data_IF_680627583736
#
_entry.id   IF_680627583736
#
_cell.length_a   1.000
_cell.length_b   1.000
_cell.length_c   1.000
_cell.angle_alpha   90.00
_cell.angle_beta   90.00
_cell.angle_gamma   90.00
#
_symmetry.space_group_name_H-M   'P 1'
#
loop_
_entity.id
_entity.type
_entity.pdbx_description
1 polymer ?
#
# COMPACT_ATOMS: atom_id res chain seq x y z
N UNK A 1 -15.54 40.17 25.65
CA UNK A 1 -14.47 41.06 25.59
C UNK A 1 -14.10 41.79 25.98
N UNK A 2 -14.75 42.29 27.31
CA UNK A 2 -14.47 43.38 27.99
C UNK A 2 -13.64 43.01 29.29
N UNK A 3 -14.18 41.96 29.99
CA UNK A 3 -13.79 40.95 31.22
C UNK A 3 -11.95 40.57 30.40
N UNK A 4 -11.98 39.72 29.74
CA UNK A 4 -10.83 39.34 28.92
C UNK A 4 -9.96 40.82 29.23
N UNK A 5 -10.67 41.62 28.86
CA UNK A 5 -9.18 42.85 28.73
C UNK A 5 -8.90 43.61 29.81
N UNK A 6 -9.88 43.82 30.86
CA UNK A 6 -9.64 43.76 32.39
C UNK A 6 -8.34 42.94 32.83
N UNK A 7 -8.72 41.34 33.15
CA UNK A 7 -7.94 40.69 32.98
C UNK A 7 -6.37 40.80 32.30
N UNK A 8 -6.21 41.36 31.38
CA UNK A 8 -4.56 41.67 30.76
C UNK A 8 -4.19 42.86 31.59
N UNK A 9 -4.90 44.00 31.63
CA UNK A 9 -4.66 45.06 32.27
C UNK A 9 -4.72 45.01 33.68
N UNK A 10 -4.84 44.02 34.59
CA UNK A 10 -4.85 43.77 35.85
C UNK A 10 -3.23 42.81 35.83
N UNK A 11 -3.04 41.70 35.24
CA UNK A 11 -1.82 40.99 35.12
C UNK A 11 -1.07 42.17 34.62
N UNK A 12 -0.53 43.07 33.40
CA UNK A 12 -0.17 43.93 32.97
C UNK A 12 0.29 44.78 34.47
N UNK A 13 -0.20 45.19 35.19
CA UNK A 13 -0.34 45.92 36.29
C UNK A 13 0.84 45.43 37.73
N UNK A 14 0.62 44.11 37.73
CA UNK A 14 1.30 43.62 38.73
C UNK A 14 2.43 42.85 38.62
N UNK A 15 3.01 42.58 37.02
CA UNK A 15 4.18 42.06 36.86
C UNK A 15 5.13 43.40 36.15
N UNK A 16 5.96 43.73 36.66
CA UNK A 16 6.42 45.06 36.11
C UNK A 16 7.29 44.87 34.63
N UNK A 17 7.28 45.38 33.71
CA UNK A 17 8.16 45.01 32.32
C UNK A 17 9.53 44.43 33.01
N UNK A 18 9.85 43.52 32.10
CA UNK A 18 11.41 42.72 32.11
C UNK A 18 12.39 43.83 31.26
N UNK A 19 13.01 44.41 32.66
CA UNK A 19 14.34 45.33 32.16
C UNK A 19 15.85 44.61 32.22
N UNK A 20 16.76 44.79 31.67
CA UNK A 20 17.88 44.08 31.99
C UNK A 20 18.42 43.54 33.41
N UNK A 21 17.58 44.73 33.98
CA UNK A 21 18.67 44.71 35.58
C UNK A 21 17.14 44.39 36.41
N UNK A 22 15.84 44.12 35.85
CA UNK A 22 15.00 43.96 37.18
C UNK A 22 14.51 42.38 36.96
N UNK A 23 15.28 41.43 35.95
CA UNK A 23 14.80 40.05 35.97
C UNK A 23 14.47 39.41 36.58
N UNK A 24 14.99 39.38 38.25
CA UNK A 24 15.15 38.57 39.22
C UNK A 24 13.84 39.21 40.05
N UNK A 25 13.40 40.50 39.74
CA UNK A 25 12.06 40.97 40.74
C UNK A 25 10.61 40.47 39.96
N UNK A 26 10.89 40.22 38.93
CA UNK A 26 9.33 39.63 37.96
C UNK A 26 9.76 38.19 38.00
N UNK A 27 10.77 37.77 38.37
CA UNK A 27 10.82 36.01 38.33
C UNK A 27 10.18 36.11 40.20
N UNK A 28 10.39 36.51 40.62
CA UNK A 28 9.88 36.54 42.46
C UNK A 28 8.70 36.61 42.03
N UNK A 29 8.06 37.33 41.52
CA UNK A 29 6.76 38.05 41.09
C UNK A 29 5.98 37.43 41.24
N UNK A 30 6.19 36.68 39.60
CA UNK A 30 5.51 35.34 39.24
C UNK A 30 5.79 34.00 40.14
N UNK A 31 6.36 33.69 40.37
CA UNK A 31 6.96 32.43 41.25
C UNK A 31 5.97 32.75 42.79
N UNK A 32 6.02 33.64 43.35
CA UNK A 32 5.23 33.58 43.97
C UNK A 32 3.41 33.66 44.65
N UNK A 33 2.78 33.52 43.24
CA UNK A 33 1.76 33.69 43.43
C UNK A 33 1.22 32.44 42.03
N UNK A 34 0.86 31.14 42.32
CA UNK A 34 1.01 29.97 41.42
C UNK A 34 -0.24 30.11 40.13
N UNK A 35 -0.95 30.81 40.33
CA UNK A 35 -2.38 31.12 38.88
C UNK A 35 -1.16 31.90 38.62
N UNK A 36 -0.20 33.06 38.36
CA UNK A 36 0.15 33.90 37.92
C UNK A 36 1.30 33.49 36.84
N UNK A 37 1.73 32.13 37.80
CA UNK A 37 3.07 31.40 37.10
C UNK A 37 2.43 30.34 36.16
N UNK A 38 1.55 29.74 36.22
CA UNK A 38 0.86 29.25 34.99
C UNK A 38 0.17 29.66 34.02
N UNK A 39 -0.14 31.00 33.97
CA UNK A 39 -0.90 31.68 32.98
C UNK A 39 0.40 32.01 32.41
N UNK A 40 1.65 32.51 32.73
CA UNK A 40 2.64 32.96 31.93
C UNK A 40 3.09 31.78 31.36
N UNK A 41 2.99 30.61 32.06
CA UNK A 41 3.85 29.37 31.20
C UNK A 41 3.31 28.85 30.09
N UNK A 42 1.66 28.88 30.44
CA UNK A 42 0.55 29.04 29.18
C UNK A 42 0.94 29.47 28.21
N UNK A 43 0.75 30.92 28.32
CA UNK A 43 0.87 31.69 27.46
C UNK A 43 2.63 32.22 26.77
N UNK A 44 3.56 31.78 27.47
CA UNK A 44 4.89 31.43 27.21
C UNK A 44 5.26 29.53 25.99
N UNK A 45 4.35 29.37 26.61
CA UNK A 45 4.63 27.67 25.62
C UNK A 45 3.69 28.26 24.55
N UNK A 46 2.31 28.44 24.61
CA UNK A 46 1.78 28.86 23.05
C UNK A 46 2.10 29.58 22.20
N UNK A 47 3.20 30.71 22.71
CA UNK A 47 4.25 31.58 22.25
C UNK A 47 4.90 30.28 21.64
N UNK A 48 5.68 30.03 22.04
CA UNK A 48 7.23 29.09 21.61
C UNK A 48 6.39 28.16 20.77
N UNK A 49 5.33 27.49 21.06
CA UNK A 49 4.85 26.27 19.99
C UNK A 49 4.51 26.79 18.58
N UNK A 50 4.24 28.13 18.66
CA UNK A 50 4.09 28.84 17.12
C UNK A 50 5.25 29.15 16.62
N UNK A 51 6.57 29.68 17.29
CA UNK A 51 7.70 30.00 16.57
C UNK A 51 8.41 28.63 16.72
N UNK A 52 8.51 27.59 17.51
CA UNK A 52 8.82 26.09 17.03
C UNK A 52 8.72 25.44 15.89
N UNK A 53 7.33 25.62 15.60
CA UNK A 53 6.71 24.58 14.26
C UNK A 53 7.14 25.46 13.10
N UNK A 54 8.25 26.33 13.14
CA UNK A 54 9.38 26.98 12.19
C UNK A 54 10.73 26.56 12.25
N UNK A 55 10.98 25.94 13.45
CA UNK A 55 12.23 24.99 13.45
C UNK A 55 12.54 24.21 13.85
N UNK A 56 12.06 22.96 12.70
CA UNK A 56 11.79 21.58 12.91
C UNK A 56 13.61 21.46 13.01
N UNK A 57 14.53 20.67 13.62
CA UNK A 57 15.21 20.21 13.78
C UNK A 57 15.97 19.10 13.02
N UNK A 58 14.47 18.06 13.09
CA UNK A 58 15.16 17.14 11.31
C UNK A 58 13.71 17.01 10.95
N UNK A 59 13.71 16.94 9.75
CA UNK A 59 12.34 16.89 8.38
C UNK A 59 12.36 15.82 8.29
N UNK A 60 11.45 15.20 8.19
CA UNK A 60 11.03 13.82 7.11
C UNK A 60 11.12 14.11 5.76
N UNK A 61 11.90 12.83 5.21
CA UNK A 61 12.32 13.44 3.86
C UNK A 61 10.86 13.19 3.03
N UNK A 62 10.15 12.10 3.54
CA UNK A 62 8.48 11.74 2.91
C UNK A 62 7.20 12.19 3.12
N UNK A 63 7.88 13.60 3.65
CA UNK A 63 6.54 14.25 4.32
C UNK A 63 6.07 15.19 3.23
N UNK A 64 7.05 15.81 2.22
CA UNK A 64 6.27 16.01 1.11
C UNK A 64 5.01 15.21 0.36
N UNK A 65 4.95 14.18 0.57
CA UNK A 65 4.03 13.44 0.13
C UNK A 65 2.81 13.36 1.00
N UNK A 66 2.81 14.36 1.74
CA UNK A 66 1.09 14.56 2.77
C UNK A 66 0.19 15.59 1.98
N UNK A 67 -1.01 15.10 2.17
CA UNK A 67 -2.09 15.82 1.66
C UNK A 67 -2.40 16.47 2.35
N UNK A 68 -2.15 17.15 3.40
CA UNK A 68 -2.77 18.37 4.18
C UNK A 68 -4.04 17.64 5.23
N UNK A 69 -4.58 18.25 5.80
CA UNK A 69 -5.27 17.95 6.87
C UNK A 69 -7.21 17.27 6.53
N UNK A 70 -7.39 16.32 6.51
CA UNK A 70 -8.78 15.77 6.18
C UNK A 70 -10.13 16.62 7.86
N UNK A 71 -10.80 17.23 7.35
CA UNK A 71 -12.19 17.20 8.46
C UNK A 71 -12.19 15.60 9.66
N UNK A 72 -12.72 16.07 10.60
CA UNK A 72 -12.47 15.27 11.26
C UNK A 72 -13.55 13.83 11.06
N UNK A 73 -13.20 12.50 11.04
CA UNK A 73 -14.42 11.52 10.66
C UNK A 73 -14.15 11.31 9.21
N UNK A 74 -13.27 11.69 8.35
CA UNK A 74 -13.41 11.66 7.16
C UNK A 74 -12.77 10.64 6.71
N UNK A 75 -13.22 10.00 5.65
CA UNK A 75 -12.06 8.42 5.13
C UNK A 75 -11.60 9.14 3.34
N UNK A 76 -10.69 8.91 2.98
CA UNK A 76 -10.46 8.72 1.83
C UNK A 76 -10.58 8.03 0.87
N UNK A 77 -11.54 8.51 0.19
CA UNK A 77 -11.75 7.14 -1.21
C UNK A 77 -11.00 7.27 -2.64
N UNK A 78 -10.51 6.66 -2.84
CA UNK A 78 -9.67 5.97 -4.10
C UNK A 78 -10.63 5.51 -5.30
N UNK A 79 -10.72 5.94 -6.57
CA UNK A 79 -11.74 5.06 -7.44
C UNK A 79 -10.84 5.08 -8.57
N UNK A 80 -10.87 4.07 -9.56
CA UNK A 80 -10.05 3.86 -10.76
C UNK A 80 -10.86 3.38 -11.43
N UNK A 81 -11.34 3.78 -12.57
CA UNK A 81 -12.10 2.99 -13.70
C UNK A 81 -11.36 2.58 -14.89
N UNK A 82 -11.25 1.48 -15.21
CA UNK A 82 -10.63 0.77 -16.34
C UNK A 82 -11.11 1.24 -17.60
N UNK A 83 -10.40 0.55 -18.84
CA UNK A 83 -10.53 0.97 -20.16
C UNK A 83 -12.09 0.37 -20.80
N UNK A 84 -12.72 0.79 -21.25
CA UNK A 84 -13.95 0.69 -22.12
C UNK A 84 -13.67 -0.09 -23.34
N UNK A 85 -14.46 -1.17 -23.31
CA UNK A 85 -13.91 -2.00 -24.95
C UNK A 85 -14.68 -1.29 -26.00
N UNK A 86 -14.32 -1.40 -27.08
CA UNK A 86 -14.76 -1.16 -28.56
C UNK A 86 -15.16 -1.99 -28.96
N UNK A 87 -16.56 -2.04 -29.34
CA UNK A 87 -17.45 -2.87 -30.55
C UNK A 87 -16.86 -2.29 -32.03
N UNK A 88 -17.07 -3.44 -32.72
CA UNK A 88 -17.11 -3.35 -34.21
C UNK A 88 -18.47 -3.49 -34.57
N UNK A 89 -18.53 -1.94 -35.51
CA UNK A 89 -20.07 -1.59 -35.82
C UNK A 89 -20.40 -2.67 -36.72
N UNK A 90 -21.74 -2.98 -36.25
CA UNK A 90 -22.70 -3.98 -37.21
C UNK A 90 -23.58 -3.82 -37.73
N UNK A 91 -23.99 -3.14 -39.49
CA UNK A 91 -25.24 -2.70 -39.96
C UNK A 91 -26.34 -3.65 -39.71
N UNK A 92 -26.45 -5.24 -39.09
CA UNK A 92 -26.98 -5.61 -39.07
C UNK A 92 -28.27 -5.38 -38.03
N UNK A 93 -29.61 -5.34 -38.38
CA UNK A 93 -30.66 -4.98 -37.48
C UNK A 93 -30.72 -5.76 -36.16
N UNK A 94 -30.70 -6.88 -36.17
CA UNK A 94 -30.56 -8.06 -35.03
C UNK A 94 -29.51 -7.63 -34.01
N UNK A 95 -28.60 -7.41 -34.71
CA UNK A 95 -27.19 -7.13 -33.77
C UNK A 95 -27.74 -5.80 -33.31
N UNK A 96 -27.62 -4.62 -33.64
CA UNK A 96 -28.07 -3.30 -33.10
C UNK A 96 -29.09 -3.43 -31.96
N UNK A 97 -30.20 -4.15 -32.33
CA UNK A 97 -31.44 -4.08 -31.52
C UNK A 97 -30.93 -4.56 -30.11
N UNK A 98 -30.33 -5.57 -29.99
CA UNK A 98 -29.56 -6.44 -28.90
C UNK A 98 -28.85 -5.67 -28.01
N UNK A 99 -27.77 -5.44 -29.00
CA UNK A 99 -26.98 -4.00 -28.67
C UNK A 99 -26.88 -2.66 -27.95
N UNK A 100 -28.36 -2.19 -28.02
CA UNK A 100 -28.65 -0.77 -27.59
C UNK A 100 -29.47 -1.34 -26.13
N UNK A 101 -29.28 -2.43 -25.90
CA UNK A 101 -30.06 -2.79 -24.98
C UNK A 101 -29.24 -3.35 -23.88
N UNK A 102 -28.23 -4.05 -23.86
CA UNK A 102 -27.18 -4.53 -23.43
C UNK A 102 -26.58 -3.69 -22.27
N UNK A 103 -26.49 -3.94 -20.88
CA UNK A 103 -25.86 -3.57 -20.09
C UNK A 103 -24.27 -3.79 -19.68
N UNK A 104 -23.70 -2.65 -20.17
CA UNK A 104 -22.11 -2.56 -20.04
C UNK A 104 -21.37 -1.72 -19.01
N UNK A 105 -21.20 -2.81 -18.49
CA UNK A 105 -20.83 -2.51 -16.61
C UNK A 105 -19.19 -1.89 -16.62
N UNK A 106 -18.49 -1.10 -16.02
CA UNK A 106 -17.43 0.06 -16.57
C UNK A 106 -17.09 -1.25 -15.19
N UNK A 107 -15.49 -1.13 -15.47
CA UNK A 107 -14.57 -2.31 -14.49
C UNK A 107 -14.16 -0.88 -13.28
N UNK A 108 -14.92 -1.30 -12.03
CA UNK A 108 -14.51 -0.18 -11.39
C UNK A 108 -13.58 -0.86 -10.10
N UNK A 109 -12.57 -0.05 -9.49
CA UNK A 109 -12.21 -0.63 -8.62
C UNK A 109 -12.14 0.80 -6.74
N UNK A 110 -12.26 0.42 -5.97
CA UNK A 110 -12.50 1.18 -5.09
C UNK A 110 -11.61 0.87 -4.04
N UNK A 111 -10.43 1.98 -3.42
CA UNK A 111 -9.63 1.55 -2.24
C UNK A 111 -10.25 2.87 -1.00
N UNK A 112 -10.35 2.16 -0.12
CA UNK A 112 -10.89 3.12 1.15
C UNK A 112 -9.69 3.25 2.21
N UNK A 113 -9.11 4.53 2.80
CA UNK A 113 -8.09 4.94 3.51
C UNK A 113 -8.48 5.44 4.91
N UNK A 114 -8.96 5.01 6.01
CA UNK A 114 -9.01 5.26 7.56
C UNK A 114 -8.00 5.56 8.02
N UNK A 115 -8.30 6.20 8.97
CA UNK A 115 -7.22 6.90 10.17
C UNK A 115 -6.69 5.51 10.91
N UNK A 116 -5.74 5.66 10.88
CA UNK A 116 -5.27 4.52 11.60
C UNK A 116 -4.14 4.17 12.23
N UNK A 117 -3.19 5.68 12.45
CA UNK A 117 -2.53 6.36 13.73
C UNK A 117 -3.31 7.23 14.42
N UNK A 118 -3.35 6.58 15.75
CA UNK A 118 -3.50 7.78 16.55
C UNK A 118 -3.55 7.68 18.12
N UNK A 119 -2.55 8.62 18.03
CA UNK A 119 -1.27 8.87 19.20
C UNK A 119 -1.07 10.15 19.73
N UNK A 120 -0.86 10.22 21.03
CA UNK A 120 -0.34 11.11 21.81
C UNK A 120 1.07 11.13 22.10
N UNK A 121 2.04 12.41 22.56
CA UNK A 121 3.55 12.51 22.74
C UNK A 121 3.01 12.92 23.96
N UNK A 122 3.87 13.17 25.21
CA UNK A 122 3.20 13.57 26.53
C UNK A 122 5.17 13.90 26.99
N UNK A 123 4.94 15.26 27.38
CA UNK A 123 5.96 15.51 27.76
C UNK A 123 5.57 16.15 29.45
N UNK A 124 6.28 16.46 30.35
CA UNK A 124 6.41 17.32 31.45
C UNK A 124 7.18 17.98 32.09
N UNK A 125 6.58 19.36 32.10
CA UNK A 125 8.25 21.09 32.52
C UNK A 125 7.57 20.49 34.14
N UNK A 126 8.98 20.90 34.62
CA UNK A 126 8.86 20.81 35.98
C UNK A 126 8.99 22.61 36.70
N UNK A 127 8.19 22.89 37.23
CA UNK A 127 8.16 23.97 37.80
C UNK A 127 9.79 24.61 38.40
N UNK A 128 10.45 23.52 39.37
CA UNK A 128 11.74 23.47 39.48
C UNK A 128 13.18 23.78 38.07
N UNK A 129 12.57 22.59 37.72
CA UNK A 129 13.77 23.26 36.10
C UNK A 129 13.40 24.23 35.62
N UNK A 130 11.98 25.02 35.10
CA UNK A 130 11.85 25.98 34.60
C UNK A 130 12.36 27.44 35.34
N UNK A 131 12.26 27.09 36.79
CA UNK A 131 12.67 28.29 37.86
C UNK A 131 14.55 27.89 37.69
N UNK A 132 15.34 27.29 37.53
CA UNK A 132 16.79 26.77 36.74
C UNK A 132 16.67 27.18 35.58
N UNK A 133 16.04 27.52 34.99
CA UNK A 133 16.33 27.85 33.30
C UNK A 133 16.06 29.40 33.70
N UNK A 134 15.54 30.70 34.29
CA UNK A 134 15.08 31.90 34.28
C UNK A 134 16.67 32.54 34.89
N UNK A 135 17.58 31.62 35.41
CA UNK A 135 18.67 32.11 36.03
C UNK A 135 19.37 32.62 35.11
N UNK A 136 19.66 31.61 34.04
CA UNK A 136 20.35 32.29 32.68
C UNK A 136 19.47 32.67 31.47
N UNK A 137 19.90 33.88 30.63
CA UNK A 137 18.61 34.52 29.58
C UNK A 137 19.10 34.04 28.65
N UNK A 138 19.41 32.94 28.20
CA UNK A 138 19.65 32.19 26.88
C UNK A 138 19.01 30.92 27.65
N UNK A 139 19.21 30.48 28.86
CA UNK A 139 18.95 28.96 28.98
C UNK A 139 17.50 29.23 29.22
N UNK A 140 16.26 30.01 28.84
CA UNK A 140 15.46 29.56 29.21
C UNK A 140 14.45 29.72 27.91
N UNK A 141 15.16 30.22 26.71
CA UNK A 141 14.70 30.31 25.52
C UNK A 141 15.32 28.57 24.98
N UNK A 142 16.57 28.28 25.03
CA UNK A 142 16.84 27.01 24.61
C UNK A 142 16.20 25.77 25.28
N UNK A 143 15.78 25.83 26.83
CA UNK A 143 15.32 24.89 27.42
C UNK A 143 13.65 24.63 26.81
N UNK A 144 12.95 25.82 26.49
CA UNK A 144 11.62 25.71 26.25
C UNK A 144 11.95 25.14 24.39
N UNK A 145 12.79 25.55 24.00
CA UNK A 145 13.27 25.21 22.64
C UNK A 145 12.87 23.81 22.52
N UNK A 146 14.24 23.44 23.35
CA UNK A 146 14.25 21.60 23.36
C UNK A 146 12.72 20.98 23.63
N UNK A 147 12.86 21.59 25.06
CA UNK A 147 11.20 20.44 25.18
C UNK A 147 10.37 20.85 24.41
N UNK A 148 9.89 21.39 23.75
CA UNK A 148 8.68 21.71 22.73
C UNK A 148 8.75 21.11 21.49
N UNK A 149 10.23 21.14 21.01
CA UNK A 149 10.68 20.55 19.76
C UNK A 149 10.92 19.06 19.97
N UNK A 150 11.04 18.01 21.18
CA UNK A 150 11.35 16.55 21.53
C UNK A 150 9.83 16.35 20.93
N UNK A 151 8.19 16.28 21.31
CA UNK A 151 7.42 15.85 21.02
C UNK A 151 7.13 15.54 19.29
N UNK A 152 7.36 17.08 18.60
CA UNK A 152 7.19 17.44 17.42
C UNK A 152 8.03 16.43 16.48
N UNK A 153 9.77 16.20 16.65
CA UNK A 153 10.65 16.00 16.32
C UNK A 153 10.29 13.71 16.35
N UNK A 154 9.93 13.24 17.58
CA UNK A 154 9.25 12.33 17.71
C UNK A 154 8.41 12.12 17.21
N UNK A 155 7.17 12.53 16.61
CA UNK A 155 6.52 11.99 15.89
C UNK A 155 6.66 12.27 14.58
N UNK A 156 7.83 13.19 13.90
CA UNK A 156 7.87 13.56 13.09
C UNK A 156 9.12 12.14 12.48
N UNK A 157 9.59 11.41 13.37
CA UNK A 157 10.14 10.21 12.94
C UNK A 157 9.79 9.13 13.18
N UNK A 158 8.72 8.86 13.93
CA UNK A 158 7.60 7.73 14.24
C UNK A 158 6.67 7.62 12.80
N UNK A 159 6.47 8.85 12.38
CA UNK A 159 5.69 9.27 11.32
C UNK A 159 6.58 8.62 9.95
N UNK A 160 7.57 8.78 10.05
CA UNK A 160 8.57 8.51 9.26
C UNK A 160 9.23 6.83 8.89
N UNK A 161 8.81 6.39 10.06
CA UNK A 161 9.23 5.08 10.04
C UNK A 161 7.89 4.47 9.93
N UNK A 162 7.12 4.86 9.90
CA UNK A 162 5.74 4.08 9.58
C UNK A 162 5.28 4.48 7.99
N UNK A 163 5.90 5.08 7.53
CA UNK A 163 5.71 5.36 6.22
C UNK A 163 6.48 4.40 5.44
N UNK A 164 7.86 4.39 6.04
CA UNK A 164 8.75 2.95 5.52
C UNK A 164 8.67 1.84 5.47
N UNK A 165 7.58 1.62 6.67
CA UNK A 165 6.85 -0.15 6.87
C UNK A 165 5.95 -0.46 6.21
N UNK A 166 5.24 0.85 5.65
CA UNK A 166 4.49 0.65 3.96
C UNK A 166 5.10 -0.21 3.16
N UNK A 167 6.29 0.28 2.72
CA UNK A 167 6.93 -0.73 1.70
C UNK A 167 7.35 -2.35 1.63
N UNK A 168 7.60 -2.74 3.43
CA UNK A 168 7.41 -3.87 3.36
C UNK A 168 6.42 -4.68 3.46
N UNK A 169 5.42 -4.13 3.86
CA UNK A 169 4.06 -4.45 3.85
C UNK A 169 3.57 -4.46 2.72
N UNK A 170 3.72 -3.50 1.88
CA UNK A 170 2.84 -3.47 0.06
C UNK A 170 4.22 -4.64 -0.62
N UNK A 171 5.47 -4.85 -0.55
CA UNK A 171 6.26 -6.01 -1.02
C UNK A 171 5.29 -7.11 -0.51
N UNK A 172 5.06 -7.60 0.41
CA UNK A 172 4.67 -8.53 1.32
C UNK A 172 3.22 -9.33 0.38
N UNK A 173 2.62 -8.48 -0.23
CA UNK A 173 1.40 -8.28 -0.61
C UNK A 173 1.69 -8.00 -1.85
N UNK A 174 2.75 -8.45 -2.46
CA UNK A 174 3.27 -8.88 -3.49
C UNK A 174 3.06 -7.10 -5.06
N UNK A 175 2.93 -6.09 -4.03
CA UNK A 175 2.68 -5.45 -4.55
C UNK A 175 3.73 -4.11 -5.75
N UNK A 176 4.80 -4.62 -5.70
CA UNK A 176 5.59 -4.15 -6.58
C UNK A 176 5.89 -5.15 -7.58
N UNK A 177 5.93 -4.75 -8.85
CA UNK A 177 7.21 -5.02 -10.25
C UNK A 177 8.82 -5.20 -9.65
N UNK A 178 8.91 -6.41 -9.69
CA UNK A 178 10.19 -6.28 -9.59
C UNK A 178 11.18 -6.68 -10.94
N UNK A 179 12.09 -5.68 -10.56
CA UNK A 179 13.29 -5.52 -12.12
C UNK A 179 14.78 -5.83 -11.33
N UNK A 180 15.29 -7.32 -11.97
CA UNK A 180 16.64 -7.24 -11.22
C UNK A 180 17.77 -6.59 -11.83
N UNK A 181 18.67 -6.57 -11.22
CA UNK A 181 19.73 -5.07 -11.11
C UNK A 181 21.01 -5.62 -10.22
N UNK A 182 22.35 -5.23 -10.31
CA UNK A 182 23.52 -5.55 -10.19
C UNK A 182 23.17 -4.98 -8.38
N UNK A 183 23.56 -5.92 -7.31
CA UNK A 183 24.55 -5.18 -6.42
C UNK A 183 24.75 -4.11 -6.02
N UNK A 184 24.55 -2.90 -5.93
CA UNK A 184 25.54 -1.38 -6.11
C UNK A 184 25.66 -0.92 -4.02
N UNK A 185 24.91 -1.92 -3.27
CA UNK A 185 25.28 -1.94 -1.90
C UNK A 185 26.60 -2.19 -1.32
N UNK A 186 27.29 -3.50 -2.40
CA UNK A 186 28.01 -3.92 -2.25
C UNK A 186 29.51 -2.91 -2.70
N UNK A 187 30.37 -3.71 -1.63
CA UNK A 187 32.20 -2.74 -1.68
C UNK A 187 32.67 -3.40 -3.03
N UNK A 188 32.16 -4.36 -3.88
CA UNK A 188 33.06 -4.49 -5.24
C UNK A 188 32.21 -3.96 -6.42
N UNK A 189 30.47 -3.16 -5.87
CA UNK A 189 29.96 -2.49 -7.44
C UNK A 189 31.04 -1.89 -8.38
N UNK A 190 30.81 -2.13 -9.06
CA UNK A 190 31.50 -1.30 -10.22
C UNK A 190 30.91 0.01 -10.56
N UNK A 191 31.12 0.48 -11.72
CA UNK A 191 30.66 1.85 -12.96
C UNK A 191 29.50 0.91 -14.29
N UNK A 192 30.03 0.41 -14.30
CA UNK A 192 29.54 -0.44 -15.31
C UNK A 192 28.51 -1.44 -14.48
N UNK A 193 27.88 -1.85 -12.89
CA UNK A 193 26.56 -2.20 -12.58
C UNK A 193 26.22 -0.74 -12.25
N UNK A 194 25.97 0.38 -11.90
CA UNK A 194 25.48 1.28 -11.98
C UNK A 194 24.94 1.89 -12.96
N UNK A 195 25.60 2.08 -14.48
CA UNK A 195 25.10 2.26 -15.41
C UNK A 195 23.92 1.40 -15.72
N UNK A 196 24.06 -0.21 -15.82
CA UNK A 196 23.23 -0.69 -15.70
C UNK A 196 21.89 -0.67 -14.98
N UNK A 197 21.60 -0.14 -13.69
CA UNK A 197 20.96 0.46 -13.01
C UNK A 197 20.52 1.22 -13.81
N UNK A 198 20.60 2.40 -14.27
CA UNK A 198 20.58 3.18 -14.65
C UNK A 198 19.91 3.03 -15.86
N UNK A 199 19.78 2.44 -17.19
CA UNK A 199 19.83 1.53 -17.73
C UNK A 199 18.24 0.97 -17.50
N UNK A 200 18.20 0.61 -16.81
CA UNK A 200 16.88 -0.43 -16.22
C UNK A 200 16.09 0.83 -16.08
N UNK A 201 16.54 1.91 -14.90
CA UNK A 201 15.62 3.04 -14.28
C UNK A 201 15.10 3.41 -15.87
N UNK A 202 15.55 3.90 -16.78
CA UNK A 202 15.32 4.69 -18.17
C UNK A 202 14.71 3.58 -18.93
N UNK A 203 14.26 2.61 -18.77
CA UNK A 203 13.64 1.28 -19.85
C UNK A 203 12.21 1.62 -19.39
N UNK A 204 12.46 1.85 -17.68
CA UNK A 204 11.17 1.38 -17.40
C UNK A 204 10.01 2.32 -17.11
N UNK A 205 11.10 3.83 -17.31
CA UNK A 205 10.86 4.98 -16.72
C UNK A 205 9.86 5.18 -18.11
N UNK A 206 10.34 4.99 -19.13
CA UNK A 206 9.74 4.84 -20.64
C UNK A 206 7.95 3.69 -20.96
N UNK A 207 8.37 3.06 -19.97
CA UNK A 207 7.54 1.72 -20.04
C UNK A 207 6.33 2.35 -19.01
N UNK A 208 6.44 3.31 -18.41
CA UNK A 208 5.58 3.20 -17.32
C UNK A 208 4.85 5.18 -17.82
N UNK A 209 5.11 5.17 -18.92
CA UNK A 209 4.47 6.38 -19.85
C UNK A 209 3.29 5.54 -20.55
N UNK A 210 3.57 3.98 -20.63
CA UNK A 210 2.24 3.62 -21.28
C UNK A 210 1.07 2.91 -20.16
N UNK A 211 -0.24 3.12 -20.83
CA UNK A 211 -1.54 2.35 -20.28
C UNK A 211 -0.61 0.72 -20.14
N UNK A 212 -0.84 0.35 -18.24
CA UNK A 212 -0.20 -1.20 -18.85
C UNK A 212 -0.93 -1.21 -16.91
N UNK A 213 -0.91 -2.45 -16.79
CA UNK A 213 -1.88 -3.50 -15.57
C UNK A 213 -1.00 -3.88 -15.04
N UNK A 214 0.83 -3.92 -15.56
CA UNK A 214 1.63 -4.83 -15.03
C UNK A 214 2.23 -4.12 -13.47
N UNK A 215 2.23 -2.98 -13.43
CA UNK A 215 2.99 -2.07 -12.14
C UNK A 215 2.09 -1.33 -11.38
N UNK A 216 1.12 -1.93 -11.04
CA UNK A 216 0.12 -1.71 -10.29
C UNK A 216 -0.40 -2.99 -9.31
N UNK A 217 -0.58 -2.88 -7.95
CA UNK A 217 -1.39 -3.81 -7.24
C UNK A 217 -2.45 -4.05 -7.77
N UNK A 218 -3.21 -3.17 -7.91
CA UNK A 218 -4.75 -3.41 -8.02
C UNK A 218 -5.12 -4.11 -9.72
N UNK A 219 -3.85 -4.03 -10.51
CA UNK A 219 -3.93 -4.60 -11.77
C UNK A 219 -4.83 -3.92 -13.22
N UNK A 220 -5.11 -2.50 -12.45
CA UNK A 220 -5.87 -1.32 -13.77
C UNK A 220 -5.02 -0.90 -14.34
N UNK A 221 -5.78 -0.45 -15.58
CA UNK A 221 -4.95 0.54 -16.53
C UNK A 221 -4.20 1.68 -15.71
N UNK A 222 -2.98 1.91 -15.50
CA UNK A 222 -2.41 3.18 -15.52
C UNK A 222 -0.96 3.82 -16.16
N UNK A 223 -0.78 4.54 -15.55
CA UNK A 223 0.30 5.26 -16.33
C UNK A 223 0.59 6.17 -15.54
N UNK A 224 1.89 6.62 -15.89
CA UNK A 224 2.49 8.10 -15.24
C UNK A 224 3.27 9.21 -15.85
N UNK A 225 2.76 10.46 -15.91
CA UNK A 225 3.56 10.71 -16.15
C UNK A 225 5.71 11.05 -15.90
N UNK A 226 6.55 11.20 -16.62
CA UNK A 226 7.72 11.27 -16.16
C UNK A 226 7.99 12.04 -15.12
N UNK A 227 7.16 13.49 -15.05
CA UNK A 227 7.50 14.41 -13.81
C UNK A 227 7.09 14.15 -12.60
N UNK A 228 6.16 13.03 -12.56
CA UNK A 228 5.55 12.98 -11.42
C UNK A 228 6.42 11.66 -10.58
N UNK A 229 7.38 11.00 -11.21
CA UNK A 229 8.06 10.17 -11.13
C UNK A 229 8.95 10.49 -9.70
N UNK A 230 8.93 9.38 -8.87
CA UNK A 230 10.07 9.58 -7.87
C UNK A 230 11.16 8.11 -7.68
N UNK A 231 12.38 8.58 -7.54
CA UNK A 231 12.84 7.39 -7.20
C UNK A 231 13.83 7.58 -6.00
N UNK A 232 13.08 6.40 -5.34
CA UNK A 232 13.49 6.26 -3.56
C UNK A 232 14.73 5.16 -3.62
N UNK A 233 15.85 5.56 -3.43
CA UNK A 233 17.24 4.83 -3.09
C UNK A 233 17.23 4.88 -1.82
N UNK A 234 19.19 3.88 -1.50
CA UNK A 234 18.97 3.76 -0.41
C UNK A 234 20.07 4.02 -0.74
N UNK A 235 21.31 4.78 0.75
CA UNK A 235 22.10 5.93 0.08
C UNK A 235 23.77 5.61 -0.19
N UNK A 236 23.87 4.43 -0.26
CA UNK A 236 24.73 3.32 -0.72
C UNK A 236 24.76 3.47 -2.27
N UNK A 237 23.38 3.14 -2.70
CA UNK A 237 22.97 2.97 -4.20
C UNK A 237 22.90 4.47 -4.84
N UNK A 238 22.72 5.41 -3.96
CA UNK A 238 22.67 6.72 -4.07
C UNK A 238 23.95 7.28 -4.76
N UNK A 239 25.05 6.88 -3.77
CA UNK A 239 26.36 7.17 -4.25
C UNK A 239 27.18 6.79 -4.89
N UNK A 240 26.51 5.76 -5.41
CA UNK A 240 27.16 4.86 -7.04
C UNK A 240 26.09 5.83 -8.57
N UNK A 241 25.17 6.40 -8.25
CA UNK A 241 24.74 6.17 -9.80
C UNK A 241 24.99 8.24 -9.59
N UNK A 242 25.52 8.19 -11.07
CA UNK A 242 25.46 8.92 -12.05
C UNK A 242 24.14 10.37 -12.08
N UNK A 243 24.00 11.06 -11.24
CA UNK A 243 22.59 12.00 -11.35
C UNK A 243 22.65 12.32 -12.32
N UNK A 244 23.27 13.03 -13.63
CA UNK A 244 23.19 13.70 -15.14
C UNK A 244 23.08 12.86 -15.50
N UNK A 245 23.31 11.39 -15.68
CA UNK A 245 22.76 10.23 -16.43
C UNK A 245 21.70 9.99 -16.34
N UNK A 246 21.31 9.82 -15.02
CA UNK A 246 19.31 9.71 -14.49
C UNK A 246 18.74 10.75 -14.84
N UNK A 247 19.22 12.05 -14.78
CA UNK A 247 18.26 13.00 -15.34
C UNK A 247 18.25 12.74 -16.39
N UNK A 248 19.06 13.03 -17.04
CA UNK A 248 18.95 12.57 -18.82
C UNK A 248 17.55 11.60 -19.00
N UNK A 249 17.67 10.10 -18.33
CA UNK A 249 16.74 9.19 -18.22
C UNK A 249 15.39 9.81 -18.20
N UNK A 250 15.45 10.93 -17.18
CA UNK A 250 13.92 11.20 -16.94
C UNK A 250 13.16 12.06 -17.70
N UNK A 251 14.19 12.93 -18.58
CA UNK A 251 14.46 13.91 -19.56
C UNK A 251 14.19 15.18 -18.53
N UNK A 252 14.65 15.00 -17.64
CA UNK A 252 14.93 16.93 -16.36
C UNK A 252 15.91 17.25 -16.03
N UNK A 253 16.23 18.11 -15.92
CA UNK A 253 17.38 18.77 -15.21
C UNK A 253 17.99 18.16 -14.34
N UNK A 254 19.62 18.23 -13.94
CA UNK A 254 20.24 17.61 -13.01
C UNK A 254 19.56 18.27 -11.69
N UNK A 255 19.09 19.09 -11.29
CA UNK A 255 18.57 19.88 -10.31
C UNK A 255 17.10 19.34 -9.61
N UNK A 256 16.53 19.23 -11.09
CA UNK A 256 14.83 18.77 -10.86
C UNK A 256 14.70 16.86 -10.51
N UNK A 257 16.07 16.90 -11.10
CA UNK A 257 16.40 15.24 -10.87
C UNK A 257 16.66 14.87 -9.15
N UNK A 258 17.74 15.74 -8.99
CA UNK A 258 18.17 15.64 -7.92
C UNK A 258 17.09 15.83 -6.26
N UNK A 259 16.17 16.97 -6.98
CA UNK A 259 15.27 16.86 -5.54
C UNK A 259 14.10 15.72 -5.84
N UNK A 260 14.05 14.98 -6.81
CA UNK A 260 12.68 13.18 -6.44
C UNK A 260 13.64 12.51 -6.19
N UNK A 261 14.64 11.91 -6.07
CA UNK A 261 15.73 11.29 -5.44
C UNK A 261 16.07 11.28 -4.34
N UNK A 262 15.15 10.07 -3.45
CA UNK A 262 15.03 10.44 -2.35
C UNK A 262 15.58 9.20 -1.23
N UNK A 263 16.69 9.84 -0.63
CA UNK A 263 17.11 8.36 -0.07
C UNK A 263 16.82 8.02 1.15
N UNK A 264 16.62 6.98 1.58
CA UNK A 264 15.99 5.81 2.56
C UNK A 264 16.73 4.85 2.62
N UNK A 265 17.12 5.08 4.14
CA UNK A 265 18.51 3.76 4.37
C UNK A 265 17.64 2.67 4.34
N UNK A 266 18.62 1.51 4.32
CA UNK A 266 18.18 -0.03 3.93
C UNK A 266 17.25 -0.48 4.98
N UNK A 267 17.76 0.02 6.20
CA UNK A 267 17.10 -0.98 7.27
C UNK A 267 16.01 -0.24 7.55
N UNK A 268 15.12 0.99 7.49
CA UNK A 268 13.37 1.22 7.56
C UNK A 268 13.02 1.08 6.24
N UNK A 269 13.36 0.84 5.12
CA UNK A 269 13.04 0.20 3.50
C UNK A 269 12.56 -0.98 4.33
N UNK A 270 13.06 -1.86 5.03
CA UNK A 270 12.76 -3.44 5.42
C UNK A 270 12.32 -4.20 4.57
N UNK A 271 13.69 -4.10 3.19
CA UNK A 271 13.43 -4.56 2.02
C UNK A 271 14.83 -4.98 1.82
N UNK A 272 15.49 -6.15 2.35
CA UNK A 272 17.14 -6.44 1.78
C UNK A 272 17.60 -6.56 0.93
N UNK A 273 17.17 -6.72 -0.28
CA UNK A 273 17.01 -6.68 -1.82
C UNK A 273 16.83 -5.57 -2.64
N UNK A 274 16.41 -4.80 -1.97
CA UNK A 274 15.90 -3.84 -2.62
C UNK A 274 17.28 -2.78 -2.64
N UNK A 275 17.24 -2.46 -4.08
CA UNK A 275 18.18 -0.95 -4.50
C UNK A 275 17.68 0.24 -4.58
N UNK A 276 16.24 0.24 -5.07
CA UNK A 276 15.76 1.52 -5.85
C UNK A 276 14.05 0.72 -5.62
N UNK A 277 12.95 1.72 -5.37
CA UNK A 277 11.62 1.78 -5.69
C UNK A 277 11.52 3.46 -6.52
N UNK A 278 10.85 2.81 -7.83
CA UNK A 278 10.76 3.38 -9.16
C UNK A 278 8.83 3.72 -8.56
N UNK A 279 8.54 4.69 -8.18
CA UNK A 279 6.88 5.11 -8.23
C UNK A 279 6.28 6.62 -8.85
N UNK A 280 5.53 6.66 -8.09
CA UNK A 280 5.22 8.69 -8.23
C UNK A 280 4.46 9.05 -6.93
N UNK A 281 4.45 10.19 -6.99
CA UNK A 281 4.31 11.23 -5.65
C UNK A 281 3.14 10.63 -4.72
N UNK A 282 1.84 10.27 -5.57
CA UNK A 282 0.41 9.65 -5.26
C UNK A 282 1.06 8.08 -4.59
N UNK A 283 1.92 7.84 -4.69
CA UNK A 283 1.84 6.31 -3.85
C UNK A 283 1.65 6.65 -2.62
N UNK A 284 2.10 7.34 -1.81
CA UNK A 284 1.64 7.72 -0.70
C UNK A 284 -0.13 8.22 0.17
N UNK A 285 -0.44 7.78 0.17
CA UNK A 285 -1.57 8.42 0.49
C UNK A 285 -1.86 8.61 1.94
N UNK A 286 -1.22 9.74 2.63
CA UNK A 286 -0.93 10.02 4.29
C UNK A 286 -1.65 11.44 4.12
N UNK A 287 -2.75 11.42 5.07
CA UNK A 287 -3.16 13.00 5.78
C UNK A 287 -3.34 13.00 7.12
N UNK A 288 -3.38 14.07 7.51
CA UNK A 288 -3.73 14.21 8.96
C UNK A 288 -5.16 14.51 9.06
N UNK A 289 -5.60 13.98 10.25
CA UNK A 289 -7.24 13.99 10.87
C UNK A 289 -6.97 14.83 11.75
N UNK A 290 -6.20 15.10 13.04
CA UNK A 290 -6.22 15.93 14.26
C UNK A 290 -4.80 15.94 14.28
N UNK A 291 -4.39 17.54 14.60
CA UNK A 291 -3.04 18.03 15.18
C UNK A 291 -3.60 18.64 16.30
N UNK A 292 -3.14 18.41 17.24
CA UNK A 292 -3.51 19.28 18.43
C UNK A 292 -3.06 19.27 19.56
N UNK A 293 -2.34 20.60 20.38
CA UNK A 293 -1.89 20.58 21.57
C UNK A 293 -2.67 21.09 22.60
N UNK A 294 -2.32 20.02 23.57
CA UNK A 294 -3.37 20.03 24.77
C UNK A 294 -2.25 20.58 26.24
N UNK A 295 -2.65 21.10 27.10
CA UNK A 295 -1.65 20.60 28.36
C UNK A 295 -2.57 20.54 29.48
N UNK A 296 -2.14 19.84 30.36
CA UNK A 296 -2.70 19.58 31.96
C UNK A 296 -1.55 19.97 33.11
N UNK A 297 -2.16 21.17 33.93
CA UNK A 297 -1.38 21.42 35.69
C UNK A 297 -1.33 19.86 36.60
N UNK A 298 -0.33 19.60 36.87
CA UNK A 298 -0.72 18.46 37.78
C UNK A 298 -0.24 19.23 39.12
N UNK A 299 -1.36 18.99 40.27
CA UNK A 299 -1.55 19.46 41.46
C UNK A 299 -0.39 18.79 42.24
N UNK A 300 -0.35 17.86 42.02
CA UNK A 300 0.88 17.33 42.70
C UNK A 300 2.10 17.43 42.95
N UNK A 301 2.61 17.25 41.22
CA UNK A 301 3.88 17.29 41.17
C UNK A 301 4.38 19.21 41.18
N UNK A 302 3.30 19.44 41.26
CA UNK A 302 3.60 21.49 40.51
C UNK A 302 4.26 21.53 39.15
N UNK A 303 4.44 20.20 38.46
CA UNK A 303 4.74 20.43 36.66
C UNK A 303 3.25 20.37 35.81
N UNK A 304 3.65 21.02 34.46
CA UNK A 304 2.82 20.98 32.95
C UNK A 304 2.97 19.92 32.63
N UNK A 305 1.80 19.24 32.50
CA UNK A 305 1.67 18.07 31.29
C UNK A 305 1.48 18.64 30.02
N UNK A 306 2.05 18.29 29.21
CA UNK A 306 1.97 18.95 27.52
C UNK A 306 1.59 17.81 26.72
N UNK A 307 0.80 17.54 25.88
CA UNK A 307 0.09 16.57 25.10
C UNK A 307 0.37 17.43 23.43
N UNK A 308 0.79 16.64 22.91
CA UNK A 308 0.50 16.71 21.47
C UNK A 308 -0.36 15.52 20.71
N UNK A 309 -1.22 15.61 20.21
CA UNK A 309 -1.93 14.43 19.59
C UNK A 309 -2.07 14.84 18.07
N UNK A 310 -1.63 13.45 17.54
CA UNK A 310 -1.58 13.29 15.95
C UNK A 310 -2.54 12.27 15.92
N UNK A 311 -3.19 12.32 14.78
CA UNK A 311 -4.26 11.09 14.29
C UNK A 311 -4.27 11.24 12.85
N UNK A 312 -3.92 10.35 11.70
CA UNK A 312 -3.92 10.69 10.72
C UNK A 312 -3.71 9.21 9.93
N UNK A 313 -4.20 9.04 8.37
CA UNK A 313 -4.15 8.06 7.68
C UNK A 313 -2.66 8.03 7.47
N UNK A 314 -2.01 6.96 7.35
CA UNK A 314 -1.16 6.36 6.92
C UNK A 314 -1.01 5.16 5.88
N UNK A 315 -1.70 4.79 4.62
CA UNK A 315 -1.55 4.20 3.55
C UNK A 315 -0.79 4.35 2.25
N UNK A 316 -0.89 3.13 1.45
CA UNK A 316 -0.77 3.04 -0.15
C UNK A 316 -1.45 3.20 -0.82
N UNK A 317 -1.39 3.86 -2.44
CA UNK A 317 -2.71 3.74 -3.10
C UNK A 317 -2.02 2.05 -3.67
N UNK A 318 -3.08 1.10 -4.30
CA UNK A 318 -2.95 0.16 -5.14
C UNK A 318 -3.08 0.51 -6.46
N UNK A 319 -3.50 1.71 -6.73
CA UNK A 319 -3.47 1.86 -8.22
C UNK A 319 -2.06 2.85 -8.91
N UNK A 320 -1.46 3.31 -8.29
CA UNK A 320 0.03 3.57 -8.43
C UNK A 320 0.44 3.10 -8.92
N UNK A 321 1.35 3.20 -10.50
CA UNK A 321 2.68 2.37 -10.39
C UNK A 321 4.19 2.17 -9.52
N UNK A 322 4.16 0.99 -8.89
CA UNK A 322 5.38 0.90 -8.11
C UNK A 322 6.24 -0.33 -8.63
N UNK A 323 7.57 -0.24 -9.01
CA UNK A 323 8.67 -0.53 -9.70
C UNK A 323 9.89 -1.01 -8.32
N UNK A 324 10.24 -2.12 -8.19
CA UNK A 324 11.54 -2.22 -7.24
C UNK A 324 12.08 -2.55 -8.10
N UNK A 325 13.42 -2.13 -8.32
CA UNK A 325 14.66 -2.70 -8.20
C UNK A 325 15.56 -3.19 -7.75
N UNK A 326 16.08 -4.60 -7.54
CA UNK A 326 16.35 -5.68 -6.46
C UNK A 326 17.44 -6.54 -6.93
N UNK A 327 17.72 -7.26 -6.44
CA UNK A 327 19.23 -8.14 -6.04
C UNK A 327 18.66 -9.48 -6.37
N UNK A 328 17.62 -9.94 -6.05
CA UNK A 328 17.01 -10.90 -6.20
C UNK A 328 16.92 -11.60 -7.96
N UNK A 329 16.47 -13.37 -8.05
CA UNK A 329 16.08 -13.27 -9.33
C UNK A 329 15.67 -12.58 -10.34
N UNK A 330 15.40 -12.77 -11.54
CA UNK A 330 15.05 -11.70 -12.21
C UNK A 330 13.34 -12.63 -12.51
N UNK A 331 12.34 -12.70 -11.85
CA UNK A 331 11.28 -12.73 -12.33
C UNK A 331 10.11 -11.54 -11.97
N UNK A 332 10.34 -11.30 -13.29
CA UNK A 332 9.30 -10.31 -13.64
C UNK A 332 7.69 -10.10 -13.11
N UNK A 333 7.43 -12.05 -12.20
CA UNK A 333 5.89 -12.40 -12.28
C UNK A 333 6.21 -12.37 -10.63
N UNK A 334 6.85 -12.02 -9.61
CA UNK A 334 6.83 -12.31 -8.34
C UNK A 334 5.95 -12.56 -7.63
N UNK A 335 4.98 -11.07 -8.38
CA UNK A 335 3.09 -11.16 -7.61
C UNK A 335 2.60 -12.14 -7.76
N UNK A 336 2.43 -13.30 -8.67
CA UNK A 336 1.24 -14.34 -8.87
C UNK A 336 2.55 -15.52 -9.29
N UNK A 337 3.49 -16.04 -8.37
CA UNK A 337 4.25 -17.23 -8.28
C UNK A 337 3.56 -18.27 -7.32
N UNK A 338 3.28 -19.34 -8.15
CA UNK A 338 2.35 -20.73 -7.43
C UNK A 338 3.58 -20.60 -6.20
N UNK A 339 3.09 -21.12 -4.91
CA UNK A 339 4.28 -21.68 -3.96
C UNK A 339 4.60 -22.77 -4.32
N UNK A 340 5.75 -23.39 -3.96
CA UNK A 340 6.26 -24.15 -4.61
C UNK A 340 5.63 -25.54 -4.29
N UNK A 341 4.70 -25.87 -4.04
CA UNK A 341 3.70 -27.22 -3.30
C UNK A 341 2.31 -27.06 -3.75
N UNK A 342 1.95 -25.88 -5.00
CA UNK A 342 0.87 -26.16 -5.10
C UNK A 342 0.35 -27.23 -6.09
N UNK A 343 -0.11 -28.13 -5.86
CA UNK A 343 -0.80 -29.41 -6.56
C UNK A 343 -2.35 -29.24 -6.97
N UNK A 344 -2.79 -30.36 -7.75
CA UNK A 344 -4.18 -30.93 -8.02
C UNK A 344 -3.94 -32.64 -6.98
N UNK A 345 -4.42 -32.43 -5.72
CA UNK A 345 -4.14 -33.17 -4.87
C UNK A 345 -5.73 -34.54 -5.56
N UNK A 346 -5.92 -35.50 -4.68
CA UNK A 346 -7.19 -36.53 -5.19
C UNK A 346 -8.67 -36.22 -5.49
N UNK A 347 -9.09 -36.50 -6.32
CA UNK A 347 -10.41 -36.38 -6.61
C UNK A 347 -11.68 -36.81 -6.36
N UNK A 348 -12.92 -36.46 -5.79
CA UNK A 348 -13.99 -37.61 -5.58
C UNK A 348 -15.36 -36.70 -6.84
N UNK A 349 -15.73 -38.05 -7.18
CA UNK A 349 -16.43 -37.63 -8.28
C UNK A 349 -18.22 -38.43 -7.34
N UNK A 350 -18.89 -37.59 -7.61
CA UNK A 350 -20.52 -37.89 -6.97
C UNK A 350 -21.57 -37.69 -8.05
N UNK A 351 -22.85 -39.19 -8.20
CA UNK A 351 -23.92 -38.29 -9.04
C UNK A 351 -24.85 -38.68 -8.01
N UNK A 352 -25.60 -37.35 -8.08
CA UNK A 352 -26.76 -37.62 -6.80
C UNK A 352 -26.38 -37.86 -5.45
N UNK A 353 -25.46 -37.70 -5.01
CA UNK A 353 -25.03 -37.37 -3.53
C UNK A 353 -24.29 -39.32 -3.35
N UNK A 354 -24.35 -39.97 -4.29
CA UNK A 354 -23.59 -41.15 -3.94
C UNK A 354 -22.25 -41.13 -4.66
N UNK A 355 -20.62 -41.45 -4.48
CA UNK A 355 -19.60 -41.36 -5.28
C UNK A 355 -19.86 -42.53 -6.42
N UNK A 356 -18.89 -42.11 -7.69
CA UNK A 356 -18.77 -43.00 -8.66
C UNK A 356 -17.26 -43.74 -8.72
N UNK A 357 -17.86 -44.79 -8.89
CA UNK A 357 -16.30 -45.71 -9.51
C UNK A 357 -16.73 -46.71 -10.18
N UNK A 358 -15.56 -47.79 -9.97
CA UNK A 358 -15.70 -48.86 -10.11
C UNK A 358 -17.17 -49.79 -10.15
N UNK A 359 -17.43 -49.92 -8.47
CA UNK A 359 -18.48 -50.30 -8.05
C UNK A 359 -20.28 -49.86 -8.43
N UNK A 360 -19.66 -48.27 -8.66
CA UNK A 360 -21.32 -47.44 -8.73
C UNK A 360 -20.66 -46.68 -9.85
N UNK A 361 -21.34 -46.80 -10.87
CA UNK A 361 -20.71 -46.32 -12.58
C UNK A 361 -21.74 -45.28 -12.34
N UNK A 362 -21.49 -43.99 -12.98
CA UNK A 362 -22.13 -43.00 -13.53
C UNK A 362 -23.35 -43.28 -14.19
N UNK A 363 -24.52 -43.07 -14.41
CA UNK A 363 -25.74 -43.41 -14.94
C UNK A 363 -25.72 -42.23 -16.37
N UNK A 364 -26.04 -42.40 -17.59
CA UNK A 364 -26.41 -41.69 -18.46
C UNK A 364 -27.09 -41.22 -18.42
N UNK A 365 -26.87 -39.53 -18.69
CA UNK A 365 -28.66 -38.44 -18.94
C UNK A 365 -28.54 -38.07 -17.46
N UNK A 366 -27.41 -38.01 -16.72
CA UNK A 366 -27.19 -37.44 -15.29
C UNK A 366 -25.85 -36.21 -15.34
N UNK A 367 -25.73 -35.68 -14.23
CA UNK A 367 -24.82 -34.88 -13.75
C UNK A 367 -23.80 -35.71 -13.32
N UNK A 368 -22.65 -35.52 -12.99
CA UNK A 368 -21.41 -36.13 -11.94
C UNK A 368 -20.82 -34.94 -11.72
N UNK A 369 -20.86 -34.39 -10.37
CA UNK A 369 -20.01 -33.41 -9.68
C UNK A 369 -18.39 -34.18 -9.45
N UNK A 370 -17.52 -33.55 -9.84
CA UNK A 370 -15.93 -33.30 -9.99
C UNK A 370 -15.67 -32.79 -9.43
N UNK A 371 -14.90 -32.60 -7.90
CA UNK A 371 -14.31 -32.38 -7.41
C UNK A 371 -12.69 -32.51 -7.15
N UNK A 372 -11.68 -31.42 -7.48
CA UNK A 372 -10.62 -31.83 -7.53
C UNK A 372 -9.65 -31.22 -6.34
N UNK A 373 -9.32 -31.43 -4.90
CA UNK A 373 -8.63 -31.02 -4.34
C UNK A 373 -7.31 -30.11 -4.34
N UNK A 374 -7.44 -28.50 -4.23
CA UNK A 374 -5.93 -28.16 -3.94
C UNK A 374 -5.44 -28.05 -2.78
N UNK A 375 -3.94 -28.72 -3.22
CA UNK A 375 -2.87 -28.94 -2.41
C UNK A 375 -2.06 -28.40 -2.10
N UNK A 376 -0.90 -27.68 -1.20
CA UNK A 376 0.19 -26.71 -0.85
C UNK A 376 -0.77 -25.53 -0.38
N UNK A 377 0.51 -24.43 -0.03
CA UNK A 377 0.24 -23.68 0.93
C UNK A 377 -0.15 -22.83 -0.10
N UNK A 378 -0.63 -21.71 -0.24
CA UNK A 378 -1.33 -20.90 -1.51
C UNK A 378 -0.91 -19.35 -0.37
N UNK A 379 0.48 -19.11 -0.50
CA UNK A 379 1.38 -18.32 0.58
C UNK A 379 1.07 -16.92 0.00
N UNK A 380 1.26 -16.77 -1.52
CA UNK A 380 0.71 -15.72 -2.32
C UNK A 380 -0.33 -14.76 -2.47
N UNK A 381 -1.08 -16.25 -1.76
CA UNK A 381 -2.55 -14.85 -2.10
C UNK A 381 -3.02 -15.01 -3.69
N UNK A 382 -2.78 -15.82 -4.24
CA UNK A 382 -2.56 -16.00 -6.21
C UNK A 382 -4.72 -16.49 -5.96
N UNK A 383 -5.47 -15.71 -6.48
CA UNK A 383 -6.60 -15.99 -7.49
C UNK A 383 -6.50 -17.32 -8.50
N UNK A 384 -6.30 -18.68 -7.30
CA UNK A 384 -6.74 -19.72 -8.40
C UNK A 384 -7.94 -20.39 -8.95
N UNK A 385 -7.76 -20.46 -9.92
CA UNK A 385 -9.07 -21.41 -10.99
C UNK A 385 -8.99 -22.44 -11.53
N UNK A 386 -9.57 -23.63 -11.38
CA UNK A 386 -9.65 -24.75 -11.99
C UNK A 386 -10.94 -25.20 -13.46
N UNK A 387 -9.85 -25.12 -14.70
CA UNK A 387 -10.52 -25.49 -15.74
C UNK A 387 -10.58 -26.48 -15.73
N UNK A 388 -11.59 -27.13 -16.27
CA UNK A 388 -12.01 -28.21 -16.98
C UNK A 388 -12.26 -28.60 -18.18
N UNK A 389 -11.72 -29.97 -18.63
CA UNK A 389 -12.20 -30.35 -20.12
C UNK A 389 -12.12 -31.87 -20.26
N UNK A 390 -13.56 -32.11 -20.86
CA UNK A 390 -13.64 -33.59 -21.36
C UNK A 390 -13.11 -34.54 -22.24
N UNK A 391 -12.75 -35.29 -22.04
CA UNK A 391 -12.22 -36.54 -22.94
C UNK A 391 -13.00 -37.90 -22.72
N UNK A 392 -12.65 -38.71 -24.16
CA UNK A 392 -12.86 -39.83 -24.28
C UNK A 392 -14.63 -40.54 -24.28
N UNK A 393 -15.40 -39.08 -24.32
CA UNK A 393 -16.55 -39.41 -24.71
C UNK A 393 -17.43 -39.78 -26.02
N UNK A 394 -17.90 -40.20 -25.93
CA UNK A 394 -18.66 -41.06 -27.47
C UNK A 394 -19.71 -40.02 -27.90
N UNK A 395 -20.52 -39.57 -27.09
CA UNK A 395 -21.88 -38.69 -27.11
C UNK A 395 -21.18 -37.57 -27.01
N UNK A 396 -21.97 -36.64 -27.92
CA UNK A 396 -21.44 -34.98 -28.24
C UNK A 396 -21.76 -34.38 -27.33
N UNK A 397 -23.32 -34.13 -26.24
CA UNK A 397 -24.01 -33.94 -25.75
C UNK A 397 -23.30 -33.65 -24.36
N UNK A 398 -22.12 -34.95 -24.07
CA UNK A 398 -21.35 -34.86 -22.64
C UNK A 398 -20.24 -34.13 -22.86
N UNK A 399 -20.36 -32.91 -21.75
CA UNK A 399 -19.75 -31.97 -21.42
C UNK A 399 -19.86 -31.47 -20.25
N UNK A 400 -18.71 -30.61 -19.77
CA UNK A 400 -18.38 -30.27 -18.10
C UNK A 400 -18.39 -29.18 -18.11
N UNK A 401 -18.70 -28.83 -16.83
CA UNK A 401 -19.03 -26.60 -16.77
C UNK A 401 -17.37 -26.15 -16.45
N UNK A 402 -17.15 -24.95 -15.84
CA UNK A 402 -16.39 -24.47 -14.91
C UNK A 402 -16.94 -24.62 -13.55
N UNK A 403 -17.65 -25.47 -12.85
CA UNK A 403 -17.87 -25.66 -11.92
C UNK A 403 -17.60 -27.13 -11.58
N UNK A 404 -17.42 -28.01 -12.72
CA UNK A 404 -16.64 -29.18 -12.60
C UNK A 404 -18.07 -30.33 -12.56
N UNK A 405 -19.01 -29.71 -13.08
CA UNK A 405 -20.09 -30.79 -13.33
C UNK A 405 -20.00 -30.88 -14.75
N UNK A 406 -19.72 -32.53 -14.53
CA UNK A 406 -19.82 -33.70 -16.05
C UNK A 406 -21.47 -33.97 -16.03
N UNK A 407 -21.94 -33.28 -17.19
CA UNK A 407 -23.25 -33.71 -18.30
C UNK A 407 -22.80 -34.85 -18.71
N UNK A 408 -23.28 -35.78 -18.50
CA UNK A 408 -23.44 -37.00 -19.30
C UNK A 408 -24.36 -36.93 -20.44
N UNK A 409 -24.09 -37.36 -21.76
CA UNK A 409 -25.39 -37.60 -22.51
C UNK A 409 -26.08 -38.97 -22.47
N UNK A 410 -27.39 -38.66 -22.76
CA UNK A 410 -28.11 -39.87 -22.07
C UNK A 410 -27.92 -41.12 -23.15
N UNK A 411 -27.47 -40.31 -24.43
CA UNK A 411 -26.54 -41.48 -25.29
C UNK A 411 -25.26 -41.78 -24.80
N UNK A 412 -24.58 -41.66 -23.80
CA UNK A 412 -23.07 -41.67 -23.74
C UNK A 412 -23.16 -43.72 -23.53
N UNK A 413 -22.52 -44.18 -24.28
CA UNK A 413 -21.77 -45.41 -24.38
C UNK A 413 -20.57 -45.91 -23.70
N UNK A 414 -19.52 -44.90 -23.71
CA UNK A 414 -18.10 -44.87 -23.62
C UNK A 414 -18.29 -45.85 -22.09
N UNK A 415 -16.98 -46.60 -21.81
CA UNK A 415 -17.27 -47.57 -20.67
C UNK A 415 -15.91 -46.54 -19.74
N UNK A 416 -15.35 -45.27 -20.07
CA UNK A 416 -14.91 -44.30 -19.36
C UNK A 416 -15.19 -42.74 -19.71
N UNK A 417 -15.33 -42.26 -19.40
CA UNK A 417 -14.96 -40.63 -19.57
C UNK A 417 -14.25 -39.80 -18.87
N UNK A 418 -13.10 -39.20 -19.30
CA UNK A 418 -12.08 -38.60 -18.94
C UNK A 418 -12.26 -37.48 -18.45
N UNK A 419 -12.15 -36.45 -17.24
CA UNK A 419 -12.46 -35.00 -16.61
C UNK A 419 -10.86 -34.55 -16.38
N UNK A 420 -9.94 -33.75 -17.36
CA UNK A 420 -8.88 -33.20 -16.98
C UNK A 420 -8.96 -32.06 -16.09
N UNK A 421 -8.96 -31.64 -15.08
CA UNK A 421 -8.86 -30.55 -14.29
C UNK A 421 -7.26 -29.71 -14.10
N UNK A 422 -7.12 -28.58 -15.00
CA UNK A 422 -5.85 -27.42 -14.77
C UNK A 422 -6.12 -26.73 -14.25
N UNK A 423 -5.04 -26.88 -12.83
CA UNK A 423 -5.28 -25.67 -11.82
C UNK A 423 -4.40 -24.66 -12.87
N UNK A 424 -4.74 -23.48 -12.38
CA UNK A 424 -4.60 -22.73 -13.23
C UNK A 424 -4.49 -20.75 -11.91
N UNK A 425 -3.59 -19.71 -12.45
CA UNK A 425 -3.83 -18.51 -12.28
C UNK A 425 -3.53 -17.48 -12.96
N UNK A 426 -4.08 -16.29 -12.83
CA UNK A 426 -3.29 -15.37 -13.44
C UNK A 426 -2.25 -14.52 -13.10
N UNK A 427 -1.04 -14.28 -14.65
CA UNK A 427 -0.04 -13.36 -13.84
C UNK A 427 -0.09 -12.10 -13.88
N UNK A 428 1.02 -11.44 -13.45
CA UNK A 428 0.80 -9.85 -13.89
C UNK A 428 0.12 -9.54 -14.64
N UNK A 429 0.36 -9.83 -15.72
CA UNK A 429 0.04 -9.44 -17.28
C UNK A 429 -1.29 -9.97 -17.70
N UNK A 430 -2.18 -10.51 -16.76
CA UNK A 430 -3.20 -10.74 -16.82
C UNK A 430 -3.23 -12.24 -18.11
N UNK A 431 -2.41 -12.89 -18.20
CA UNK A 431 -2.25 -14.28 -18.67
C UNK A 431 -2.53 -15.23 -17.80
N UNK A 432 -2.89 -16.08 -18.22
CA UNK A 432 -3.44 -17.81 -17.39
C UNK A 432 -2.62 -18.35 -17.96
N UNK A 433 -1.71 -19.03 -16.78
CA UNK A 433 -0.86 -19.76 -16.48
C UNK A 433 -1.52 -20.99 -16.08
N UNK A 434 -0.56 -22.37 -16.01
CA UNK A 434 -1.00 -23.44 -15.57
C UNK A 434 0.40 -23.98 -14.65
N UNK A 435 -0.19 -23.98 -13.18
CA UNK A 435 0.54 -24.86 -12.87
C UNK A 435 0.51 -26.65 -12.13
N UNK A 436 -0.34 -27.02 -12.28
CA UNK A 436 -0.75 -28.39 -12.33
C UNK A 436 -1.57 -28.86 -13.01
N UNK A 437 -1.65 -30.15 -13.72
CA UNK A 437 -2.78 -30.73 -14.62
C UNK A 437 -3.05 -32.14 -13.72
N UNK A 438 -4.53 -32.38 -13.60
CA UNK A 438 -4.61 -34.28 -12.92
C UNK A 438 -6.11 -34.95 -13.86
N UNK A 439 -6.13 -35.65 -14.13
CA UNK A 439 -7.24 -36.67 -14.85
C UNK A 439 -8.10 -37.63 -14.19
N UNK A 440 -9.44 -37.53 -13.63
CA UNK A 440 -10.17 -37.80 -13.49
C UNK A 440 -11.22 -39.17 -14.26
N UNK A 441 -11.19 -40.91 -13.78
CA UNK A 441 -11.74 -41.02 -14.65
C UNK A 441 -12.68 -41.80 -14.22
N UNK A 442 -14.14 -41.64 -14.96
CA UNK A 442 -15.48 -41.51 -14.26
C UNK A 442 -15.48 -42.66 -15.46
N UNK A 443 -15.91 -43.87 -14.80
CA UNK A 443 -17.03 -45.18 -15.24
C UNK A 443 -17.84 -44.97 -15.27
N UNK A 444 -18.49 -44.57 -16.57
CA UNK A 444 -20.17 -44.98 -17.35
C UNK A 444 -21.10 -46.58 -17.24
N UNK A 445 -22.19 -45.92 -16.79
CA UNK A 445 -22.62 -47.76 -17.10
C UNK A 445 -23.49 -47.03 -18.42
N UNK A 446 -22.68 -48.21 -19.75
CA UNK A 446 -23.47 -47.83 -20.58
C UNK A 446 -24.28 -48.97 -21.05
N UNK A 447 -24.60 -49.77 -19.71
CA UNK A 447 -26.24 -50.63 -20.31
C UNK A 447 -26.99 -49.92 -20.08
N UNK A 448 -27.28 -48.73 -19.48
CA UNK A 448 -28.34 -47.78 -19.18
C UNK A 448 -28.53 -46.79 -20.12
N UNK A 449 -27.46 -46.56 -21.40
CA UNK A 449 -27.92 -45.39 -22.29
C UNK A 449 -28.98 -45.71 -23.49
N UNK A 450 -28.87 -44.51 -23.09
CA UNK A 450 -30.35 -44.39 -24.49
C UNK A 450 -30.09 -44.05 -25.93
N UNK A 451 -30.42 -45.12 -26.72
CA UNK A 451 -29.95 -44.54 -27.91
C UNK A 451 -30.90 -43.35 -28.78
N UNK A 452 -30.30 -42.73 -28.85
CA UNK A 452 -30.92 -41.28 -29.58
C UNK A 452 -30.93 -41.14 -31.08
N UNK A 453 -32.15 -41.82 -31.56
CA UNK A 453 -32.09 -42.01 -32.98
C UNK A 453 -31.41 -40.44 -33.61
N UNK A 454 -30.82 -39.94 -34.31
CA UNK A 454 -30.89 -38.96 -35.07
C UNK A 454 -31.96 -38.49 -35.93
N UNK A 455 -32.94 -37.45 -35.53
CA UNK A 455 -33.96 -36.67 -36.23
C UNK A 455 -33.14 -37.05 -37.70
N UNK A 456 -33.86 -37.22 -39.13
CA UNK A 456 -33.95 -36.79 -40.17
C UNK A 456 -33.93 -35.84 -40.43
#
# INVERSE_FOLDING_TARGET
PAASDVYKRQYQRRIPAATKGGVADVVQQLTSYTPHFNEFTDALINRVGTYITRDITWNNPLREFKRGMLNFGDTIEEVQTGLVSSYTYNSERDYMEKDIFGAHKPNVASQFHTVNRQEYYKITVNRDQLRRAFLDESGLQNYLSQILASPTTSDQWDEFLLTCSLFAEYEKNGGFYHVKVPDLRSLTATESDAKQLIKRVRAMTDNLTFLSRQYNAARMETFAKREDLILIVTPEVKANIDVEALAAAFNLSPVDMYARVIPVPAEQMGIDKAQAILTTKDFFVIADNLLENTSQPNPVSLGTNYFLHHWEVISTSLFVPAVMFWTGNDDQNIRVRPGANLALGGYTATQGGKPVGAANKAIPGGNVEVTFAVTGDNTDGLELGIDYAVSGANSQRTKIDNEGILHLGQDEDADTVTVTATLVYRDSADVKKTIASKTASIAVDKAKAVKVWPKK
#
